data_IF_052369725967
#
_entry.id   IF_052369725967
#
_cell.length_a   1.000
_cell.length_b   1.000
_cell.length_c   1.000
_cell.angle_alpha   90.00
_cell.angle_beta   90.00
_cell.angle_gamma   90.00
#
_symmetry.space_group_name_H-M   'P 1'
#
loop_
_entity.id
_entity.type
_entity.pdbx_description
1 polymer ?
#
# COMPACT_ATOMS: atom_id res chain seq x y z
N UNK A 1 8.42 2.10 9.46
CA UNK A 1 7.74 2.50 8.41
C UNK A 1 8.14 3.15 6.98
N UNK A 2 9.08 3.88 6.84
CA UNK A 2 9.30 5.12 5.43
C UNK A 2 10.27 3.83 4.92
N UNK A 3 11.24 3.14 5.43
CA UNK A 3 11.94 2.20 4.34
C UNK A 3 10.69 0.72 3.63
N UNK A 4 9.97 0.70 4.33
CA UNK A 4 9.21 -0.29 3.43
C UNK A 4 7.88 0.03 2.61
N UNK A 5 7.52 1.38 2.66
CA UNK A 5 6.53 1.95 2.04
C UNK A 5 7.59 2.96 1.32
N UNK A 6 8.72 3.06 0.67
CA UNK A 6 10.28 3.33 -0.43
C UNK A 6 10.08 1.83 -0.77
N UNK A 7 9.86 0.85 -0.52
CA UNK A 7 10.27 -0.17 -1.26
C UNK A 7 8.76 -0.17 -2.04
N UNK A 8 7.67 -0.32 -1.56
CA UNK A 8 6.32 -0.35 -2.27
C UNK A 8 5.95 0.46 -3.24
N UNK A 9 6.81 1.73 -2.82
CA UNK A 9 6.78 2.68 -4.15
C UNK A 9 7.38 2.26 -5.18
N UNK A 10 8.55 1.54 -5.40
CA UNK A 10 9.66 1.29 -6.31
C UNK A 10 8.82 -0.19 -7.12
N UNK A 11 8.27 -0.61 -5.72
CA UNK A 11 7.25 -2.24 -6.82
C UNK A 11 6.41 -1.77 -7.56
N UNK A 12 5.25 -0.80 -6.55
CA UNK A 12 4.41 -0.19 -7.86
C UNK A 12 4.72 0.68 -8.78
N UNK A 13 6.28 1.43 -9.31
CA UNK A 13 6.47 2.02 -9.77
C UNK A 13 6.53 0.87 -11.17
N UNK A 14 7.03 -0.15 -10.57
CA UNK A 14 7.91 -0.96 -11.56
C UNK A 14 6.58 -1.70 -12.15
N UNK A 15 5.45 -2.01 -11.61
CA UNK A 15 4.12 -2.40 -12.15
C UNK A 15 3.37 -1.02 -13.33
N UNK A 16 3.46 -0.07 -12.57
CA UNK A 16 2.95 1.04 -13.53
C UNK A 16 3.58 1.27 -15.24
N UNK A 17 4.64 0.16 -14.62
CA UNK A 17 5.55 0.41 -15.84
C UNK A 17 5.79 -0.79 -16.62
N UNK A 18 4.68 -1.29 -16.60
CA UNK A 18 4.36 -2.65 -17.25
C UNK A 18 5.91 -3.71 -16.90
N UNK A 19 6.26 -3.83 -15.85
CA UNK A 19 7.69 -4.58 -15.85
C UNK A 19 7.60 -5.75 -15.12
N UNK A 20 6.85 -5.55 -14.21
CA UNK A 20 6.38 -7.04 -13.53
C UNK A 20 5.33 -7.76 -14.04
N UNK A 21 4.94 -9.16 -14.05
CA UNK A 21 3.96 -9.62 -14.42
C UNK A 21 2.90 -9.50 -13.39
N UNK A 22 1.50 -9.81 -13.77
CA UNK A 22 0.12 -9.76 -13.33
C UNK A 22 -0.01 -10.60 -11.66
N UNK A 23 0.33 -11.52 -12.00
CA UNK A 23 0.79 -12.64 -11.36
C UNK A 23 1.50 -12.03 -10.05
N UNK A 24 2.67 -11.91 -10.14
CA UNK A 24 3.50 -11.23 -9.12
C UNK A 24 3.37 -9.64 -8.81
N UNK A 25 2.33 -9.18 -9.47
CA UNK A 25 2.20 -8.07 -8.88
C UNK A 25 1.18 -8.16 -7.61
N UNK A 26 0.03 -9.12 -7.96
CA UNK A 26 -1.25 -9.41 -7.18
C UNK A 26 -0.40 -10.25 -6.03
N UNK A 27 0.67 -10.86 -6.03
CA UNK A 27 1.23 -11.50 -4.59
C UNK A 27 1.87 -10.11 -4.07
N UNK A 28 2.54 -9.11 -4.26
CA UNK A 28 3.00 -8.05 -3.42
C UNK A 28 1.73 -7.75 -3.02
N UNK A 29 0.66 -6.99 -4.23
CA UNK A 29 -0.64 -6.22 -3.44
C UNK A 29 -1.08 -6.75 -2.00
N UNK A 30 -1.30 -8.28 -2.45
CA UNK A 30 -1.93 -9.29 -1.33
C UNK A 30 -1.04 -8.85 -0.24
N UNK A 31 0.26 -9.07 -0.07
CA UNK A 31 1.22 -8.73 0.57
C UNK A 31 1.04 -7.73 1.10
N UNK A 32 1.38 -6.57 0.81
CA UNK A 32 1.08 -5.18 1.42
C UNK A 32 -0.39 -4.67 2.01
N UNK A 33 -1.78 -5.27 1.56
CA UNK A 33 -2.66 -5.50 1.81
C UNK A 33 -2.70 -6.07 3.24
N UNK A 34 -1.96 -7.27 3.91
CA UNK A 34 -2.11 -7.76 4.65
C UNK A 34 -1.64 -7.10 5.81
N UNK A 35 -0.41 -6.32 5.47
CA UNK A 35 0.23 -5.57 6.58
C UNK A 35 -0.30 -4.35 7.33
N UNK A 36 -1.50 -3.97 6.53
CA UNK A 36 -2.33 -2.67 6.68
C UNK A 36 -3.60 -2.92 7.21
N UNK A 37 -4.17 -4.72 7.56
CA UNK A 37 -4.77 -4.77 8.09
C UNK A 37 -4.58 -4.71 10.05
N UNK A 38 -3.53 -4.34 9.94
CA UNK A 38 -3.06 -3.98 11.58
C UNK A 38 -3.10 -3.06 11.84
N UNK A 39 -4.32 -2.31 12.49
CA UNK A 39 -4.49 -1.13 13.11
C UNK A 39 -3.40 -0.02 13.01
N UNK A 40 -1.91 -0.63 13.61
CA UNK A 40 -1.02 0.20 13.86
C UNK A 40 -0.12 0.95 12.30
N UNK A 41 -0.17 -0.12 11.11
CA UNK A 41 0.22 -0.13 10.11
C UNK A 41 -0.61 1.20 9.83
N UNK A 42 -1.81 1.08 9.94
CA UNK A 42 -2.35 2.41 9.53
C UNK A 42 -2.54 3.67 9.81
N UNK A 43 -1.78 3.62 11.07
CA UNK A 43 -1.91 5.04 11.47
C UNK A 43 -0.18 5.51 11.06
N UNK A 44 0.63 4.63 11.04
CA UNK A 44 1.64 4.98 10.53
C UNK A 44 2.00 5.30 9.27
N UNK A 45 1.01 4.37 8.50
CA UNK A 45 0.78 5.27 7.40
C UNK A 45 0.17 6.70 7.21
N UNK A 46 -0.69 7.12 8.13
CA UNK A 46 -1.46 8.52 7.98
C UNK A 46 0.10 9.45 8.36
N UNK A 47 0.85 9.04 9.42
CA UNK A 47 1.85 9.61 9.38
C UNK A 47 2.52 9.96 8.18
N UNK A 48 3.01 8.40 7.29
CA UNK A 48 4.72 9.58 6.50
C UNK A 48 3.21 9.73 5.19
N UNK A 49 2.45 9.36 4.86
CA UNK A 49 1.82 9.22 3.89
C UNK A 49 1.86 10.77 2.77
N UNK A 50 1.95 12.09 3.67
CA UNK A 50 2.18 13.27 3.19
C UNK A 50 3.81 13.09 2.39
N UNK A 51 4.51 11.71 2.68
CA UNK A 51 5.54 12.30 2.27
C UNK A 51 5.56 11.89 0.59
N UNK A 52 4.26 11.37 -0.10
CA UNK A 52 4.48 10.67 -0.98
C UNK A 52 3.00 11.01 -1.81
N UNK A 53 3.14 12.48 -1.34
CA UNK A 53 1.93 13.10 -2.32
C UNK A 53 2.56 13.57 -3.21
N UNK A 54 3.64 13.92 -3.50
CA UNK A 54 4.64 14.49 -5.09
C UNK A 54 4.43 13.18 -5.76
N UNK A 55 4.23 11.73 -5.62
CA UNK A 55 4.05 10.91 -6.30
C UNK A 55 2.38 10.27 -6.22
N UNK A 56 1.63 11.31 -6.72
CA UNK A 56 0.16 11.19 -6.91
C UNK A 56 -0.18 9.51 -7.06
N UNK A 57 -0.28 8.60 -8.36
CA UNK A 57 -0.39 7.68 -8.28
C UNK A 57 -0.53 6.54 -7.33
N UNK A 58 1.17 6.38 -6.75
CA UNK A 58 1.02 5.58 -5.80
C UNK A 58 0.48 6.21 -4.25
N UNK A 59 0.23 7.64 -3.95
CA UNK A 59 -0.79 8.27 -2.78
C UNK A 59 -1.56 7.43 -2.94
N UNK A 60 -2.29 7.44 -3.80
CA UNK A 60 -4.14 7.34 -4.32
C UNK A 60 -4.19 5.68 -3.87
N UNK A 61 -2.90 4.95 -4.32
CA UNK A 61 -2.88 3.17 -4.89
C UNK A 61 -3.23 2.78 -2.80
N UNK A 62 -2.08 3.94 -2.03
CA UNK A 62 -1.79 3.39 -0.88
C UNK A 62 -2.96 3.33 0.04
N UNK A 63 -3.25 4.96 0.02
CA UNK A 63 -4.94 5.57 0.23
C UNK A 63 -6.27 4.47 0.38
N UNK A 64 -6.82 4.05 -0.95
CA UNK A 64 -7.44 3.06 -1.32
C UNK A 64 -7.62 1.69 -0.62
N UNK A 65 -6.09 1.35 -0.64
CA UNK A 65 -5.78 -0.09 0.07
C UNK A 65 -5.62 -0.08 1.26
N UNK A 66 -5.40 0.75 2.23
CA UNK A 66 -5.59 0.82 3.62
C UNK A 66 -7.09 1.38 3.75
N UNK A 67 -7.78 2.01 3.00
CA UNK A 67 -9.23 2.15 3.25
C UNK A 67 -10.24 1.20 3.11
N UNK A 68 -9.56 0.04 2.64
CA UNK A 68 -9.99 -1.71 2.34
C UNK A 68 -9.60 -2.31 3.09
N UNK A 69 -8.56 -2.17 3.78
CA UNK A 69 -8.26 -3.08 4.75
C UNK A 69 -8.97 -2.78 6.00
N UNK A 70 -8.70 -1.46 6.07
CA UNK A 70 -9.72 -0.73 7.43
C UNK A 70 -11.33 -1.45 6.95
N UNK A 71 -11.97 -1.58 6.53
CA UNK A 71 -13.02 -1.82 6.35
C UNK A 71 -12.93 -3.16 6.27
N UNK A 72 -12.33 -4.26 5.93
CA UNK A 72 -11.97 -5.69 6.14
C UNK A 72 -11.82 -5.92 7.51
N UNK A 73 -11.25 -5.03 8.19
CA UNK A 73 -10.74 -5.41 9.52
C UNK A 73 -12.25 -4.86 10.41
N UNK A 74 -13.16 -4.43 10.68
CA UNK A 74 -14.21 -4.31 10.84
C UNK A 74 -15.21 -5.03 10.81
N UNK A 75 -15.48 -5.81 9.67
CA UNK A 75 -15.91 -6.76 8.97
C UNK A 75 -15.66 -7.95 9.63
N UNK A 76 -14.18 -8.27 9.84
CA UNK A 76 -14.23 -9.62 10.31
C UNK A 76 -14.11 -9.58 12.18
N UNK A 77 -14.35 -8.63 12.70
CA UNK A 77 -14.48 -9.16 14.63
C UNK A 77 -16.02 -9.46 14.54
#
# INVERSE_FOLDING_TARGET
MIQYCNLCSEEFALHARGRVPTDIWRIWEDGIFENFEAPIWRELWSEVAKEYRSYEPFWQFMNELVARAANKSQFDT
#
